data_IF_808737861678
#
_entry.id   IF_808737861678
#
_cell.length_a   1.000
_cell.length_b   1.000
_cell.length_c   1.000
_cell.angle_alpha   90.00
_cell.angle_beta   90.00
_cell.angle_gamma   90.00
#
_symmetry.space_group_name_H-M   'P 1'
#
loop_
_entity.id
_entity.type
_entity.pdbx_description
1 polymer ?
#
# COMPACT_ATOMS: atom_id res chain seq x y z
N UNK A 1 0.22 -9.69 -2.99
CA UNK A 1 -0.03 -8.23 -2.31
C UNK A 1 0.67 -7.96 -1.16
N UNK A 2 1.59 -6.84 -1.24
CA UNK A 2 3.06 -6.50 -0.45
C UNK A 2 2.58 -5.65 0.39
N UNK A 3 2.72 -5.70 1.80
CA UNK A 3 2.21 -4.19 2.09
C UNK A 3 2.69 -4.51 4.18
N UNK A 4 2.65 -3.30 4.77
CA UNK A 4 2.01 -3.27 6.25
C UNK A 4 1.15 -3.60 6.56
N UNK A 5 0.84 -4.58 8.00
CA UNK A 5 -0.20 -5.26 8.21
C UNK A 5 -0.21 -4.82 9.74
N UNK A 6 -1.38 -4.66 10.68
CA UNK A 6 -1.49 -4.61 12.09
C UNK A 6 -0.83 -5.36 13.24
N UNK A 7 -1.05 -6.95 12.70
CA UNK A 7 -0.08 -8.31 12.87
C UNK A 7 0.63 -8.82 11.74
N UNK A 8 1.35 -10.00 12.10
CA UNK A 8 1.86 -11.13 11.08
C UNK A 8 1.99 -12.20 11.92
N UNK A 9 0.96 -12.96 12.23
CA UNK A 9 1.46 -13.73 13.34
C UNK A 9 0.29 -15.50 13.00
N UNK A 10 0.74 -16.65 13.23
CA UNK A 10 -0.07 -18.01 13.23
C UNK A 10 0.67 -18.82 14.08
N UNK A 11 -0.52 -19.29 15.57
CA UNK A 11 -0.42 -19.77 16.20
C UNK A 11 1.53 -19.53 16.90
N UNK A 12 1.15 -18.52 17.26
CA UNK A 12 2.29 -17.40 17.92
C UNK A 12 4.07 -17.39 17.19
N UNK A 13 3.51 -18.08 15.77
CA UNK A 13 4.93 -17.64 15.40
C UNK A 13 4.39 -16.56 14.24
N UNK A 14 5.61 -15.90 13.64
CA UNK A 14 5.82 -14.67 13.11
C UNK A 14 5.94 -15.21 11.88
N UNK A 15 5.09 -14.47 10.80
CA UNK A 15 5.21 -14.60 9.27
C UNK A 15 5.62 -13.37 8.74
N UNK A 16 6.07 -12.57 9.38
CA UNK A 16 6.80 -11.26 9.22
C UNK A 16 7.77 -11.79 7.89
N UNK A 17 7.55 -11.14 6.97
CA UNK A 17 8.46 -11.46 5.22
C UNK A 17 8.34 -13.13 4.40
N UNK A 18 7.12 -13.59 5.22
CA UNK A 18 6.69 -14.98 4.41
C UNK A 18 5.76 -14.59 3.98
N UNK A 19 5.81 -14.84 2.85
CA UNK A 19 4.39 -15.07 1.41
C UNK A 19 2.96 -16.47 2.37
N UNK A 20 2.43 -15.54 2.43
CA UNK A 20 1.15 -16.56 3.01
C UNK A 20 0.03 -16.44 2.33
N UNK A 21 -0.59 -17.68 1.17
CA UNK A 21 -1.73 -18.14 0.65
C UNK A 21 -2.79 -17.91 1.43
N UNK A 22 -4.14 -17.05 1.19
CA UNK A 22 -5.35 -16.72 1.95
C UNK A 22 -6.34 -16.99 0.95
N UNK A 23 -7.56 -17.01 0.89
CA UNK A 23 -8.62 -17.65 0.44
C UNK A 23 -9.83 -16.55 0.73
N UNK A 24 -10.00 -15.76 1.60
CA UNK A 24 -10.84 -14.78 2.28
C UNK A 24 -10.26 -13.72 3.02
N UNK A 25 -11.23 -12.60 2.87
CA UNK A 25 -10.80 -11.72 3.92
C UNK A 25 -10.76 -11.93 5.57
N UNK A 26 -11.83 -13.00 5.88
CA UNK A 26 -11.85 -13.44 7.33
C UNK A 26 -10.21 -14.11 7.66
N UNK A 27 -9.87 -15.00 6.66
CA UNK A 27 -8.38 -15.31 7.08
C UNK A 27 -7.30 -14.32 7.09
N UNK A 28 -7.41 -13.34 6.19
CA UNK A 28 -6.48 -12.26 5.85
C UNK A 28 -6.47 -11.65 7.39
N UNK A 29 -7.92 -11.13 7.73
CA UNK A 29 -8.07 -11.11 9.22
C UNK A 29 -7.49 -11.52 10.67
N UNK A 30 -7.86 -13.06 10.95
CA UNK A 30 -7.21 -14.03 12.02
C UNK A 30 -5.22 -13.60 11.49
N UNK A 31 -4.85 -13.60 10.59
CA UNK A 31 -3.53 -13.48 10.32
C UNK A 31 -2.80 -12.76 10.42
N UNK A 32 -3.50 -11.73 10.38
CA UNK A 32 -2.67 -10.04 9.98
C UNK A 32 -3.38 -8.61 10.39
N UNK A 33 -4.51 -9.19 10.86
CA UNK A 33 -5.71 -7.92 11.82
C UNK A 33 -6.40 -7.23 10.58
N UNK A 34 -6.35 -6.00 10.75
CA UNK A 34 -7.28 -5.15 10.12
C UNK A 34 -6.52 -3.96 9.64
N UNK A 35 -7.01 -3.21 8.87
CA UNK A 35 -6.34 -1.79 8.35
C UNK A 35 -6.21 -1.07 9.55
N UNK A 36 -5.09 0.23 9.31
CA UNK A 36 -5.02 0.93 10.33
C UNK A 36 -6.17 2.12 10.54
N UNK A 37 -6.53 3.06 11.09
CA UNK A 37 -7.66 4.08 10.97
C UNK A 37 -7.04 5.52 10.59
N UNK A 38 -7.63 5.93 9.34
CA UNK A 38 -6.58 7.18 8.83
C UNK A 38 -7.02 8.10 9.93
N UNK A 39 -5.85 8.85 10.18
CA UNK A 39 -5.82 10.09 10.78
C UNK A 39 -5.92 11.38 9.92
N UNK A 40 -6.20 12.50 10.04
CA UNK A 40 -6.25 13.71 9.75
C UNK A 40 -5.78 14.80 10.07
N UNK A 41 -5.22 15.94 9.69
CA UNK A 41 -5.20 17.31 9.91
C UNK A 41 -6.37 18.14 9.61
N UNK A 42 -6.82 18.97 10.49
CA UNK A 42 -7.49 20.18 10.57
C UNK A 42 -6.80 21.18 10.52
N UNK A 43 -7.23 21.83 9.31
CA UNK A 43 -6.33 23.73 9.38
C UNK A 43 -7.70 24.75 9.11
N UNK A 44 -7.55 25.38 10.01
CA UNK A 44 -8.52 26.43 10.41
C UNK A 44 -8.19 27.47 9.19
N UNK A 45 -7.36 27.97 9.58
CA UNK A 45 -6.39 28.93 8.45
C UNK A 45 -5.87 28.77 7.38
N UNK A 46 -6.16 27.35 7.28
CA UNK A 46 -5.53 27.04 5.19
C UNK A 46 -6.54 27.92 4.19
N UNK A 47 -5.85 28.50 3.38
CA UNK A 47 -6.74 29.21 2.62
C UNK A 47 -6.46 28.48 1.10
N UNK A 48 -5.76 27.34 1.12
CA UNK A 48 -5.33 26.52 0.03
C UNK A 48 -5.17 24.95 0.47
N UNK A 49 -5.91 24.45 1.03
CA UNK A 49 -5.74 23.08 1.39
C UNK A 49 -6.52 22.17 -0.14
N UNK A 50 -6.04 21.39 -0.38
CA UNK A 50 -6.62 20.28 -1.77
C UNK A 50 -8.16 19.82 -1.29
N UNK A 51 -8.40 19.82 -0.16
CA UNK A 51 -9.43 18.95 0.41
C UNK A 51 -10.11 19.86 1.67
N UNK A 52 -11.51 19.91 1.55
CA UNK A 52 -11.84 21.16 2.45
C UNK A 52 -13.72 20.79 3.18
N UNK A 53 -13.98 21.09 4.28
CA UNK A 53 -14.77 20.67 4.90
C UNK A 53 -15.54 22.01 5.47
N UNK A 54 -16.98 22.34 5.81
CA UNK A 54 -17.67 22.99 6.57
C UNK A 54 -17.44 22.27 8.24
N UNK A 55 -17.31 23.63 9.09
CA UNK A 55 -17.47 23.60 10.31
C UNK A 55 -17.54 24.48 10.76
N UNK A 56 -18.93 24.67 11.47
CA UNK A 56 -19.74 25.45 11.81
C UNK A 56 -19.42 26.66 10.56
N UNK A 57 -19.91 26.59 9.70
CA UNK A 57 -20.03 27.51 8.75
C UNK A 57 -18.90 28.10 8.19
N UNK A 58 -17.70 27.62 8.97
CA UNK A 58 -15.71 28.03 8.34
C UNK A 58 -15.28 27.01 7.00
N UNK A 59 -15.12 27.05 6.47
CA UNK A 59 -14.12 26.54 5.57
C UNK A 59 -13.00 25.75 6.21
N UNK A 60 -13.16 24.46 6.89
CA UNK A 60 -11.56 23.95 7.30
C UNK A 60 -10.93 23.15 6.40
N UNK A 61 -9.75 23.20 6.18
CA UNK A 61 -8.42 22.87 5.20
C UNK A 61 -8.45 21.09 6.17
N UNK A 62 -8.68 19.90 4.88
CA UNK A 62 -8.07 18.66 5.67
C UNK A 62 -6.86 18.09 4.87
N UNK A 63 -6.17 17.41 5.69
CA UNK A 63 -4.87 16.47 4.83
C UNK A 63 -4.76 15.37 5.97
N UNK A 64 -4.48 14.45 4.79
CA UNK A 64 -4.08 13.08 5.70
C UNK A 64 -2.98 13.08 6.51
N UNK A 65 -2.51 12.56 7.66
CA UNK A 65 -1.51 12.77 8.21
C UNK A 65 -0.57 11.22 7.38
N UNK A 66 0.16 11.97 6.80
CA UNK A 66 1.27 10.67 5.83
C UNK A 66 1.42 9.50 6.65
N UNK A 67 1.93 9.40 7.70
CA UNK A 67 2.37 8.22 8.45
C UNK A 67 0.89 7.13 9.08
N UNK A 68 -0.25 7.58 8.58
CA UNK A 68 -1.33 6.85 8.54
C UNK A 68 -2.17 6.80 7.65
N UNK A 69 -1.18 7.04 6.47
CA UNK A 69 -2.05 7.06 5.08
C UNK A 69 -1.81 5.52 4.52
N UNK A 70 -2.36 4.54 4.78
CA UNK A 70 -2.31 3.00 4.19
C UNK A 70 -3.47 2.35 3.73
N UNK A 71 -2.96 2.19 2.13
CA UNK A 71 -4.40 1.42 1.43
C UNK A 71 -3.87 -0.05 1.15
N UNK A 72 -2.80 -0.58 1.65
CA UNK A 72 -2.67 -2.60 1.62
C UNK A 72 -4.01 -3.34 2.26
N UNK A 73 -5.11 -2.79 3.12
CA UNK A 73 -6.34 -3.45 3.39
C UNK A 73 -7.00 -3.35 3.20
N UNK A 74 -7.26 -2.07 2.44
CA UNK A 74 -8.63 -1.37 1.36
C UNK A 74 -8.37 -1.92 0.30
N UNK A 75 -6.89 -2.40 -0.28
CA UNK A 75 -6.45 -3.30 -2.29
C UNK A 75 -7.22 -4.49 -1.44
N UNK A 76 -6.87 -5.55 -0.64
CA UNK A 76 -7.57 -6.71 -0.38
C UNK A 76 -9.20 -6.42 0.05
N UNK A 77 -9.68 -5.77 0.58
CA UNK A 77 -11.38 -5.80 0.78
C UNK A 77 -11.56 -5.77 -0.34
N UNK A 78 -11.03 -4.97 -1.52
CA UNK A 78 -11.50 -4.30 -2.74
C UNK A 78 -11.63 -5.29 -3.66
N UNK A 79 -10.22 -6.03 -3.58
CA UNK A 79 -9.67 -7.44 -3.91
C UNK A 79 -11.17 -9.07 -4.07
N UNK A 80 -11.38 -8.98 -2.83
CA UNK A 80 -12.56 -9.93 -2.16
C UNK A 80 -13.62 -9.35 -2.08
N UNK A 81 -14.03 -7.93 -2.38
CA UNK A 81 -15.45 -7.95 -2.71
C UNK A 81 -16.05 -7.63 -4.21
N UNK A 82 -14.75 -7.54 -5.27
CA UNK A 82 -15.21 -7.69 -6.47
C UNK A 82 -14.77 -9.37 -6.85
N UNK A 83 -15.08 -10.31 -6.30
CA UNK A 83 -15.09 -11.72 -6.03
C UNK A 83 -13.64 -12.23 -6.32
N UNK A 84 -12.74 -11.80 -5.74
CA UNK A 84 -11.02 -12.24 -5.79
C UNK A 84 -11.48 -13.84 -4.78
N UNK A 85 -10.45 -14.63 -5.12
CA UNK A 85 -10.66 -15.92 -4.21
C UNK A 85 -9.30 -15.92 -3.68
N UNK A 86 -8.54 -16.52 -4.42
CA UNK A 86 -6.83 -17.24 -3.43
C UNK A 86 -5.81 -15.97 -4.17
N UNK A 87 -5.24 -15.63 -2.73
CA UNK A 87 -4.07 -14.72 -3.21
C UNK A 87 -3.07 -15.09 -2.37
N UNK A 88 -1.98 -14.50 -2.24
CA UNK A 88 -0.87 -14.12 -1.24
C UNK A 88 -0.45 -12.89 -0.85
N UNK A 89 -0.50 -13.04 0.80
CA UNK A 89 0.15 -11.64 1.77
C UNK A 89 1.47 -11.86 1.76
N UNK A 90 1.92 -10.87 1.97
CA UNK A 90 3.48 -10.25 2.18
C UNK A 90 3.36 -9.27 2.90
N UNK A 91 3.75 -9.75 4.52
CA UNK A 91 3.61 -8.38 5.33
C UNK A 91 5.32 -8.55 5.58
N UNK A 92 5.38 -6.91 4.97
CA UNK A 92 7.21 -6.19 5.08
C UNK A 92 7.42 -5.84 6.42
N UNK A 93 6.21 -5.56 7.34
CA UNK A 93 6.30 -4.89 8.71
C UNK A 93 5.13 -4.68 9.20
N UNK A 94 4.77 -4.12 10.04
CA UNK A 94 3.51 -3.99 11.07
C UNK A 94 3.70 -2.15 11.02
N UNK A 95 2.45 -1.73 11.96
CA UNK A 95 2.19 -0.50 12.20
C UNK A 95 1.99 -0.94 13.78
N UNK A 96 2.25 0.50 14.39
CA UNK A 96 1.91 0.18 15.48
C UNK A 96 0.31 0.76 16.37
N UNK A 97 0.35 0.39 17.55
CA UNK A 97 -0.64 0.22 18.23
C UNK A 97 -1.70 1.87 18.11
N UNK A 98 -1.18 2.87 17.51
CA UNK A 98 -1.73 4.19 17.12
C UNK A 98 -2.00 4.01 15.39
N UNK A 99 -1.41 2.70 14.84
CA UNK A 99 -2.03 2.75 13.04
C UNK A 99 -0.63 3.77 12.53
N UNK A 100 0.22 3.71 12.91
CA UNK A 100 1.45 4.68 12.53
C UNK A 100 2.71 3.62 11.74
N UNK A 101 2.93 4.03 10.63
CA UNK A 101 4.15 3.33 9.85
C UNK A 101 5.37 4.24 9.28
N UNK A 102 6.37 3.90 8.92
CA UNK A 102 7.57 5.03 8.59
C UNK A 102 7.95 3.57 7.22
N UNK A 103 7.24 3.60 6.06
CA UNK A 103 7.49 3.01 4.94
C UNK A 103 8.73 2.98 4.51
N UNK A 104 9.68 1.99 4.40
CA UNK A 104 11.34 1.99 3.68
C UNK A 104 10.83 1.12 2.43
N UNK A 105 11.62 1.72 1.93
CA UNK A 105 11.84 0.95 0.21
C UNK A 105 12.57 -0.34 0.80
N UNK A 106 13.20 -0.49 1.91
CA UNK A 106 14.43 -1.94 1.89
C UNK A 106 13.44 -2.89 2.50
N UNK A 107 12.08 -2.87 3.26
CA UNK A 107 11.39 -3.39 3.64
C UNK A 107 10.84 -4.18 2.09
N UNK A 108 10.03 -3.16 1.23
CA UNK A 108 9.89 -4.01 0.30
C UNK A 108 10.43 -4.65 -0.73
N UNK A 109 11.70 -4.04 -0.68
CA UNK A 109 13.12 -5.16 -1.23
C UNK A 109 13.29 -6.25 -1.15
N UNK A 110 13.28 -6.68 0.48
CA UNK A 110 13.55 -7.40 1.09
C UNK A 110 12.18 -8.71 0.73
N UNK A 111 10.74 -7.86 0.97
CA UNK A 111 9.66 -8.95 0.53
C UNK A 111 10.04 -9.32 -0.80
N UNK A 112 9.73 -9.19 -1.73
CA UNK A 112 10.41 -9.20 -3.21
C UNK A 112 11.53 -10.10 -3.53
N UNK A 113 12.37 -10.13 -2.55
CA UNK A 113 13.30 -11.31 -2.62
C UNK A 113 12.88 -12.68 -2.19
N UNK A 114 11.98 -12.56 -0.86
CA UNK A 114 11.17 -13.63 -0.33
C UNK A 114 10.14 -13.97 -0.96
N UNK A 115 9.68 -13.28 -2.12
CA UNK A 115 9.08 -13.55 -3.09
C UNK A 115 9.09 -14.96 -4.16
N UNK A 116 10.57 -14.42 -4.81
CA UNK A 116 10.93 -15.69 -5.45
C UNK A 116 10.72 -16.89 -5.12
N UNK A 117 10.42 -17.66 -4.24
CA UNK A 117 10.52 -18.81 -3.58
C UNK A 117 9.30 -19.39 -3.88
N UNK A 118 8.25 -18.20 -4.43
CA UNK A 118 6.40 -18.60 -4.81
C UNK A 118 6.24 -18.76 -6.05
N UNK A 119 6.20 -19.28 -6.92
CA UNK A 119 5.88 -19.95 -8.39
C UNK A 119 4.09 -19.33 -8.74
N UNK A 120 3.13 -19.82 -7.65
CA UNK A 120 1.85 -19.52 -7.87
C UNK A 120 1.40 -17.97 -8.34
N UNK A 121 1.68 -17.08 -7.91
CA UNK A 121 1.43 -15.76 -7.58
C UNK A 121 1.75 -15.33 -9.12
N UNK A 122 0.71 -14.19 -9.88
CA UNK A 122 0.86 -14.47 -11.49
C UNK A 122 0.53 -12.45 -11.80
N UNK A 123 0.06 -11.88 -10.56
CA UNK A 123 0.27 -10.73 -9.98
C UNK A 123 0.98 -9.87 -8.64
N UNK A 124 1.41 -8.80 -9.05
CA UNK A 124 2.42 -8.21 -7.95
C UNK A 124 1.96 -6.54 -7.54
N UNK A 125 1.07 -6.70 -6.74
CA UNK A 125 0.74 -5.19 -6.54
C UNK A 125 1.25 -4.88 -5.15
N UNK A 126 1.71 -3.93 -4.98
CA UNK A 126 2.03 -2.69 -3.86
C UNK A 126 1.55 -1.49 -3.82
N UNK A 127 0.48 -1.72 -2.85
CA UNK A 127 -0.74 -0.49 -3.00
C UNK A 127 -0.34 0.25 -2.22
N UNK A 128 0.51 0.40 -1.25
CA UNK A 128 1.35 1.87 -0.75
C UNK A 128 2.73 1.95 -1.07
N UNK A 129 2.82 1.67 -2.50
CA UNK A 129 4.16 2.61 -3.09
C UNK A 129 4.21 3.74 -2.78
N UNK A 130 2.58 4.32 -3.64
CA UNK A 130 2.75 5.82 -3.52
C UNK A 130 2.71 6.92 -2.27
N UNK A 131 2.62 5.87 -1.00
CA UNK A 131 2.76 6.74 0.20
C UNK A 131 4.88 6.83 0.78
N UNK A 132 5.34 6.22 -0.35
CA UNK A 132 6.80 6.63 -0.21
C UNK A 132 7.23 8.01 -1.02
N UNK A 133 8.45 8.41 -0.86
CA UNK A 133 8.76 9.43 -1.70
C UNK A 133 8.87 8.94 -3.16
N UNK A 134 8.56 10.33 -4.13
CA UNK A 134 8.13 9.78 -5.28
C UNK A 134 9.77 8.29 -6.15
N UNK A 135 11.04 9.34 -5.48
CA UNK A 135 12.23 8.64 -5.82
C UNK A 135 12.23 7.51 -5.50
N UNK A 136 11.40 6.99 -4.39
CA UNK A 136 11.83 5.45 -3.51
C UNK A 136 10.27 4.93 -4.49
N UNK A 137 9.13 5.01 -4.78
CA UNK A 137 8.18 4.89 -5.37
C UNK A 137 8.56 4.35 -6.65
N UNK A 138 9.34 5.10 -7.26
CA UNK A 138 9.78 4.97 -8.76
C UNK A 138 10.97 3.80 -8.61
N UNK A 139 11.77 3.85 -8.07
CA UNK A 139 12.87 3.26 -7.24
C UNK A 139 12.28 1.46 -7.26
N UNK A 140 11.01 1.44 -6.27
CA UNK A 140 10.45 0.08 -5.79
C UNK A 140 9.46 -0.43 -7.36
N UNK A 141 9.22 0.32 -8.29
CA UNK A 141 8.46 -0.24 -9.14
C UNK A 141 9.27 -1.05 -9.91
N UNK A 142 10.93 -0.14 -10.04
CA UNK A 142 11.77 -0.77 -10.88
C UNK A 142 12.10 -1.92 -10.10
N UNK A 143 12.16 -2.28 -9.17
CA UNK A 143 12.49 -3.65 -8.14
C UNK A 143 11.56 -4.40 -8.99
N UNK A 144 9.97 -4.30 -8.87
CA UNK A 144 9.22 -5.11 -8.56
C UNK A 144 9.05 -5.36 -10.56
N UNK A 145 8.93 -4.68 -11.56
CA UNK A 145 9.41 -4.77 -12.80
C UNK A 145 10.57 -6.18 -13.23
N UNK A 146 11.75 -5.63 -12.66
CA UNK A 146 12.70 -6.54 -12.35
C UNK A 146 12.68 -8.20 -12.03
N UNK A 147 12.35 -8.11 -10.67
CA UNK A 147 11.66 -9.14 -10.17
C UNK A 147 10.04 -9.79 -11.50
N UNK A 148 9.29 -9.70 -11.78
CA UNK A 148 8.21 -10.07 -13.12
C UNK A 148 9.65 -10.37 -13.83
N UNK A 149 10.13 -9.87 -14.42
CA UNK A 149 11.02 -9.90 -15.61
C UNK A 149 11.71 -11.44 -15.04
N UNK A 150 12.87 -11.27 -14.09
CA UNK A 150 13.24 -12.46 -13.41
C UNK A 150 12.67 -13.98 -13.55
N UNK A 151 11.10 -13.67 -12.78
CA UNK A 151 10.30 -14.63 -12.61
C UNK A 151 9.32 -15.53 -13.72
N UNK A 152 9.08 -14.33 -14.84
CA UNK A 152 8.59 -14.56 -16.17
C UNK A 152 7.10 -15.28 -16.07
N UNK A 153 6.32 -15.49 -15.00
CA UNK A 153 4.81 -15.98 -14.60
C UNK A 153 4.19 -15.26 -13.73
N UNK A 154 4.65 -13.94 -13.86
CA UNK A 154 3.86 -13.03 -13.31
C UNK A 154 4.06 -11.56 -13.85
N UNK A 155 3.72 -10.32 -13.30
CA UNK A 155 3.49 -8.72 -14.31
C UNK A 155 3.21 -7.85 -12.79
N UNK A 156 3.50 -6.71 -12.79
CA UNK A 156 3.19 -5.70 -11.87
C UNK A 156 2.31 -5.14 -12.44
N UNK A 157 1.36 -4.55 -10.82
CA UNK A 157 0.24 -3.90 -11.03
C UNK A 157 0.75 -2.25 -10.59
N UNK A 158 0.80 -1.26 -11.17
CA UNK A 158 1.71 -0.10 -10.24
C UNK A 158 0.42 0.76 -10.40
N UNK A 159 0.20 1.49 -9.53
CA UNK A 159 -0.70 2.96 -9.46
C UNK A 159 0.58 4.00 -9.88
N UNK A 160 -0.27 5.41 -10.38
CA UNK A 160 0.38 6.43 -10.61
C UNK A 160 1.27 7.26 -9.55
N UNK A 161 1.84 7.72 -8.82
CA UNK A 161 2.35 8.33 -8.64
C UNK A 161 1.46 9.59 -8.35
N UNK A 162 0.77 10.12 -7.29
CA UNK A 162 0.13 11.47 -7.28
C UNK A 162 -0.85 11.73 -9.07
N UNK A 163 -1.15 10.45 -8.97
CA UNK A 163 -2.31 10.12 -10.22
C UNK A 163 -3.83 10.10 -10.58
N UNK A 164 -3.99 11.14 -8.79
CA UNK A 164 -5.02 11.23 -9.03
C UNK A 164 -5.17 13.37 -8.73
N UNK A 165 -4.62 13.39 -8.74
CA UNK A 165 -3.84 15.67 -8.99
C UNK A 165 -4.38 15.87 -10.67
N UNK A 166 -5.00 17.26 -10.88
CA UNK A 166 -5.27 17.28 -11.90
C UNK A 166 -3.95 17.56 -12.78
N UNK A 167 -4.01 17.44 -14.17
CA UNK A 167 -3.09 17.32 -15.20
C UNK A 167 -2.53 18.76 -15.81
N UNK A 168 -3.24 19.68 -14.84
CA UNK A 168 -2.74 21.36 -15.11
C UNK A 168 -1.41 21.70 -15.54
N UNK A 169 -0.40 21.31 -14.65
CA UNK A 169 1.09 22.00 -14.38
C UNK A 169 1.77 21.02 -14.46
N UNK A 170 1.28 19.69 -14.22
CA UNK A 170 2.40 18.37 -14.49
C UNK A 170 1.72 17.37 -15.07
N UNK A 171 2.16 16.86 -16.46
CA UNK A 171 1.42 15.87 -16.41
C UNK A 171 1.87 14.49 -15.59
N UNK A 172 1.70 14.00 -14.94
CA UNK A 172 2.27 12.90 -13.75
C UNK A 172 2.58 11.57 -14.09
N UNK A 173 1.23 11.35 -15.68
CA UNK A 173 1.07 10.16 -16.50
C UNK A 173 2.03 9.89 -17.12
N UNK A 174 2.85 11.23 -18.02
CA UNK A 174 4.23 11.20 -19.05
C UNK A 174 4.86 11.00 -18.16
N UNK A 175 5.32 11.57 -16.92
CA UNK A 175 6.45 11.52 -16.29
C UNK A 175 6.64 9.63 -15.69
N UNK A 176 5.63 9.20 -15.42
CA UNK A 176 5.54 7.78 -14.74
C UNK A 176 6.05 6.61 -16.40
N UNK A 177 5.20 6.85 -17.27
CA UNK A 177 5.59 6.66 -18.82
C UNK A 177 6.86 6.93 -19.29
N UNK A 178 7.88 8.17 -19.16
CA UNK A 178 9.39 8.11 -19.44
C UNK A 178 10.18 7.94 -18.52
#
# INVERSE_FOLDING_TARGET
FIGHTQNATRNGQSLANTPVRITSLKEFAELFGHGNDPKFNLDFDAIESEHSVQIDGKEVGISYVRNHKLFFYNAIQLFYANGGSTCYILSVGTFDEDGKVELKLADFESGLKTLEKEQEPTMVLVPDAVNLSMESCYALYQLTIAHCAKMQNRVAILDVYDGYKERIEVDVIKQFRD
#
